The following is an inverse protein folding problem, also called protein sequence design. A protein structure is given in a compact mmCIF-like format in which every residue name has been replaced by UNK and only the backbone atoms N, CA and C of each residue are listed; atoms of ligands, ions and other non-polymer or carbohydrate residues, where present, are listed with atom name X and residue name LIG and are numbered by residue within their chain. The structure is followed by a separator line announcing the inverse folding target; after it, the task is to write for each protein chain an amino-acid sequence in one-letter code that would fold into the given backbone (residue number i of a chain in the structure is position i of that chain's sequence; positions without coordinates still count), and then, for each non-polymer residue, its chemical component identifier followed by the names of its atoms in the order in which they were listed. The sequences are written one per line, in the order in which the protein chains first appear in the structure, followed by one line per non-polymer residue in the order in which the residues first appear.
data_IF_629315864340
#
_entry.id   IF_629315864340
#
_cell.length_a   1.000
_cell.length_b   1.000
_cell.length_c   1.000
_cell.angle_alpha   90.00
_cell.angle_beta   90.00
_cell.angle_gamma   90.00
#
_symmetry.space_group_name_H-M   'P 1'
#
loop_
_entity.id
_entity.type
_entity.pdbx_description
1 polymer ?
#
# COMPACT_ATOMS: atom_id res chain seq x y z
N UNK A 1 -14.09 -12.97 16.22
CA UNK A 1 -12.47 -12.44 16.07
C UNK A 1 -12.61 -12.09 15.11
N UNK A 2 -12.03 -10.61 14.28
CA UNK A 2 -12.03 -10.18 13.22
C UNK A 2 -10.43 -9.47 12.95
N UNK A 3 -9.67 -9.85 12.26
CA UNK A 3 -8.45 -9.20 11.65
C UNK A 3 -8.74 -7.73 10.71
N UNK A 4 -8.32 -6.66 11.11
CA UNK A 4 -7.63 -5.64 10.60
C UNK A 4 -6.45 -5.24 9.71
N UNK A 5 -6.88 -5.84 8.47
CA UNK A 5 -5.51 -5.90 7.23
C UNK A 5 -5.14 -4.20 7.34
N UNK A 6 -6.16 -3.47 7.44
CA UNK A 6 -6.32 -2.25 6.73
C UNK A 6 -7.03 -1.03 7.48
N UNK A 7 -7.32 -0.09 6.92
CA UNK A 7 -7.94 0.87 7.69
C UNK A 7 -10.12 0.90 7.38
N UNK A 8 -10.57 -0.18 6.84
CA UNK A 8 -11.86 -0.62 6.46
C UNK A 8 -12.97 -0.68 7.48
N UNK A 9 -12.31 -0.94 8.89
CA UNK A 9 -13.29 -0.54 10.20
C UNK A 9 -14.14 0.59 9.63
N UNK A 10 -12.74 2.07 9.46
CA UNK A 10 -13.46 3.51 9.37
C UNK A 10 -13.55 3.92 7.86
N UNK A 11 -12.60 3.23 7.22
CA UNK A 11 -12.44 4.20 6.31
C UNK A 11 -13.42 3.35 4.81
N UNK A 12 -13.86 3.96 3.68
CA UNK A 12 -14.22 2.79 2.96
C UNK A 12 -13.72 2.66 2.25
N UNK A 13 -12.33 3.42 1.20
CA UNK A 13 -11.75 3.68 1.05
C UNK A 13 -10.39 2.30 1.09
N UNK A 14 -10.32 2.05 2.35
CA UNK A 14 -9.31 1.43 3.72
C UNK A 14 -7.95 1.85 3.32
N UNK A 15 -7.74 2.74 2.75
CA UNK A 15 -6.68 3.33 2.98
C UNK A 15 -6.14 4.59 3.97
N UNK A 16 -7.10 5.47 4.51
CA UNK A 16 -7.21 6.43 5.49
C UNK A 16 -6.50 7.54 4.70
N UNK A 17 -6.50 8.03 3.53
CA UNK A 17 -6.03 9.22 2.92
C UNK A 17 -7.24 9.96 2.22
N UNK A 18 -7.51 11.25 2.87
CA UNK A 18 -8.30 12.04 2.59
C UNK A 18 -8.11 12.52 1.30
N UNK A 19 -9.06 12.82 0.36
CA UNK A 19 -8.90 12.76 -1.03
C UNK A 19 -7.30 12.38 -1.63
N UNK A 20 -7.03 11.26 -1.52
CA UNK A 20 -5.71 10.73 -2.09
C UNK A 20 -4.25 11.27 -1.76
N UNK A 21 -4.65 12.33 -1.11
CA UNK A 21 -3.17 13.46 -0.47
C UNK A 21 -2.56 13.73 0.61
N UNK A 22 -3.41 13.34 1.84
CA UNK A 22 -2.89 13.61 2.91
C UNK A 22 -3.60 12.70 4.01
N UNK A 23 -2.41 12.26 5.07
CA UNK A 23 -3.66 11.60 5.96
C UNK A 23 -4.59 12.05 6.57
N UNK A 24 -5.90 10.97 6.40
CA UNK A 24 -7.27 11.32 7.33
C UNK A 24 -7.42 11.80 8.75
N UNK A 25 -8.12 12.56 8.94
CA UNK A 25 -8.62 12.95 10.19
C UNK A 25 -9.23 12.15 11.45
N UNK A 26 -9.89 11.05 10.56
CA UNK A 26 -11.22 10.18 10.95
C UNK A 26 -12.52 10.01 10.39
N UNK A 27 -13.18 9.57 10.48
CA UNK A 27 -14.16 9.37 10.27
C UNK A 27 -15.77 10.64 10.55
N UNK A 28 -16.12 10.98 9.49
CA UNK A 28 -17.13 11.97 9.64
C UNK A 28 -18.32 11.44 8.13
N UNK A 29 -19.53 11.94 8.00
CA UNK A 29 -19.96 11.36 6.99
C UNK A 29 -19.95 13.15 5.87
N UNK A 30 -19.47 14.05 6.15
CA UNK A 30 -19.73 15.42 5.86
C UNK A 30 -18.26 15.21 4.82
N UNK A 31 -17.20 14.51 5.26
CA UNK A 31 -15.57 14.16 4.75
C UNK A 31 -15.69 12.92 3.98
N UNK A 32 -16.17 11.85 4.26
CA UNK A 32 -16.81 10.22 3.42
C UNK A 32 -16.98 10.46 2.59
N UNK A 33 -17.98 10.75 2.63
CA UNK A 33 -19.05 10.73 1.25
C UNK A 33 -18.24 11.42 -0.34
N UNK A 34 -17.40 12.72 0.25
CA UNK A 34 -16.81 13.24 -1.02
C UNK A 34 -15.59 12.51 -1.30
N UNK A 35 -14.91 12.17 -0.24
CA UNK A 35 -14.02 11.47 -0.49
C UNK A 35 -14.08 10.18 -1.16
N UNK A 36 -15.12 9.19 -0.67
CA UNK A 36 -15.66 7.86 -1.24
C UNK A 36 -15.79 8.13 -2.61
N UNK A 37 -16.86 9.71 -3.29
CA UNK A 37 -16.88 9.81 -4.73
C UNK A 37 -15.77 10.08 -5.46
N UNK A 38 -14.78 10.90 -5.10
CA UNK A 38 -13.84 11.06 -5.64
C UNK A 38 -13.04 9.46 -6.20
N UNK A 39 -13.36 8.59 -5.40
CA UNK A 39 -12.05 7.49 -5.55
C UNK A 39 -13.63 5.94 -6.33
N UNK A 40 -14.40 6.04 -6.37
CA UNK A 40 -15.54 5.04 -6.65
C UNK A 40 -16.78 5.56 -7.42
N UNK A 41 -17.07 6.60 -7.45
CA UNK A 41 -18.14 7.95 -8.20
C UNK A 41 -18.98 7.49 -7.29
N UNK A 42 -20.02 8.64 -7.35
CA UNK A 42 -20.94 8.66 -6.55
C UNK A 42 -22.00 7.94 -6.21
N UNK A 43 -22.51 6.42 -7.20
CA UNK A 43 -23.26 5.53 -6.53
C UNK A 43 -22.86 4.82 -5.61
N UNK A 44 -21.66 4.45 -5.79
CA UNK A 44 -20.60 3.45 -5.23
C UNK A 44 -19.53 3.92 -4.17
N UNK A 45 -20.26 4.99 -4.38
CA UNK A 45 -19.21 5.71 -2.46
C UNK A 45 -20.63 5.85 -1.85
N UNK A 46 -21.67 6.20 -2.25
CA UNK A 46 -23.11 6.08 -1.25
C UNK A 46 -23.31 5.00 -0.59
N UNK A 47 -23.32 3.73 -1.56
CA UNK A 47 -23.65 2.05 -0.82
C UNK A 47 -22.15 1.71 -0.39
N UNK A 48 -20.67 2.26 -0.53
CA UNK A 48 -19.89 2.21 0.35
C UNK A 48 -19.24 2.90 1.71
N UNK A 49 -19.86 3.80 1.60
CA UNK A 49 -20.13 4.83 2.47
C UNK A 49 -20.68 4.27 3.47
N UNK A 50 -22.08 4.42 2.95
CA UNK A 50 -23.63 4.08 4.49
C UNK A 50 -22.83 2.30 4.97
N UNK A 51 -22.25 1.35 3.89
CA UNK A 51 -22.47 -0.34 4.24
C UNK A 51 -21.28 0.32 5.44
N UNK A 52 -20.23 0.65 5.11
CA UNK A 52 -19.36 0.90 6.06
C UNK A 52 -19.41 1.81 7.00
N UNK A 53 -20.26 2.24 7.65
CA UNK A 53 -20.40 3.05 8.67
C UNK A 53 -21.64 2.34 9.71
N UNK A 54 -22.47 1.33 8.84
CA UNK A 54 -23.45 0.22 9.35
C UNK A 54 -22.43 -1.07 9.81
N UNK A 55 -21.44 -1.56 9.14
CA UNK A 55 -20.59 -2.74 9.70
C UNK A 55 -19.54 -1.92 10.67
N UNK A 56 -19.26 -1.10 10.88
CA UNK A 56 -18.31 -0.49 11.95
C UNK A 56 -18.80 -0.59 13.51
N UNK A 57 -20.39 0.15 13.43
CA UNK A 57 -21.43 0.09 14.23
C UNK A 57 -21.66 -1.42 15.06
N UNK A 58 -21.47 -2.22 13.77
CA UNK A 58 -22.07 -3.55 14.34
C UNK A 58 -20.87 -4.28 15.04
N UNK A 59 -19.83 -4.43 14.08
CA UNK A 59 -18.71 -4.72 14.30
C UNK A 59 -18.45 -4.66 15.68
N UNK A 60 -17.77 -3.32 16.42
CA UNK A 60 -17.79 -2.95 17.21
C UNK A 60 -18.56 -3.41 18.39
N UNK A 61 -19.82 -4.19 18.51
CA UNK A 61 -20.80 -4.59 19.37
C UNK A 61 -20.88 -5.91 19.55
N UNK A 62 -20.35 -6.56 18.54
CA UNK A 62 -20.33 -8.37 18.32
C UNK A 62 -19.22 -8.87 18.00
N UNK A 63 -18.43 -8.03 17.78
CA UNK A 63 -16.66 -8.83 17.68
C UNK A 63 -16.18 -9.16 19.12
N UNK A 64 -16.02 -10.20 19.37
CA UNK A 64 -15.29 -10.53 20.76
C UNK A 64 -13.76 -9.45 20.80
N UNK A 65 -13.41 -9.88 19.28
CA UNK A 65 -11.41 -9.26 19.54
C UNK A 65 -11.58 -8.98 18.22
N UNK A 66 -10.49 -7.82 18.03
CA UNK A 66 -10.11 -7.32 17.21
C UNK A 66 -8.51 -8.02 17.05
N UNK A 67 -8.00 -8.31 16.21
CA UNK A 67 -6.68 -8.76 15.95
C UNK A 67 -5.65 -7.10 14.21
N UNK A 68 -5.45 -6.50 14.97
CA UNK A 68 -4.75 -5.12 14.17
C UNK A 68 -3.38 -5.19 14.24
N UNK A 69 -3.17 -5.41 12.44
CA UNK A 69 -1.58 -5.69 12.02
C UNK A 69 -0.90 -4.65 12.34
N UNK A 70 -1.13 -3.50 12.76
CA UNK A 70 0.19 -2.87 13.39
C UNK A 70 -0.52 -1.77 14.47
N UNK A 71 0.13 -0.70 15.42
CA UNK A 71 -0.55 0.06 15.87
C UNK A 71 -0.88 1.24 15.53
N UNK A 72 -0.84 2.02 14.19
CA UNK A 72 -0.78 2.83 12.96
C UNK A 72 -2.74 1.95 13.03
N UNK A 73 -2.52 0.64 12.47
CA UNK A 73 -4.47 0.25 12.17
C UNK A 73 -5.06 0.17 13.59
N UNK A 74 -4.77 -0.03 14.50
CA UNK A 74 -5.47 -0.16 15.43
C UNK A 74 -5.74 1.73 16.07
N UNK A 75 -4.79 2.50 16.06
CA UNK A 75 -4.78 4.02 16.57
C UNK A 75 -6.00 4.66 15.34
N UNK A 76 -6.13 4.21 14.03
CA UNK A 76 -6.79 5.17 13.68
C UNK A 76 -8.00 4.77 12.95
N UNK A 77 -8.01 3.36 13.32
CA UNK A 77 -9.55 2.26 13.34
C UNK A 77 -10.07 3.01 14.76
N UNK A 78 -9.36 3.61 15.70
CA UNK A 78 -10.01 3.96 17.16
C UNK A 78 -10.21 2.92 17.69
N UNK A 79 -9.86 1.81 18.07
CA UNK A 79 -9.59 0.83 18.93
C UNK A 79 -8.82 1.22 20.10
N UNK A 80 -7.89 1.73 20.12
CA UNK A 80 -6.95 2.48 20.99
C UNK A 80 -7.71 3.13 22.05
N UNK A 81 -8.59 4.45 21.61
CA UNK A 81 -9.78 4.84 21.90
C UNK A 81 -11.24 4.19 22.54
N UNK A 82 -11.60 3.02 22.06
CA UNK A 82 -12.58 2.13 21.97
C UNK A 82 -12.59 1.76 23.60
N UNK A 83 -13.93 0.77 23.35
CA UNK A 83 -13.71 -0.18 24.45
C UNK A 83 -13.56 -1.83 24.02
N UNK A 84 -13.66 -1.79 22.67
CA UNK A 84 -13.49 -3.00 21.58
C UNK A 84 -12.02 -3.81 22.46
N UNK A 85 -12.31 -5.09 22.89
CA UNK A 85 -10.75 -5.96 22.82
C UNK A 85 -10.20 -6.09 21.79
N UNK A 86 -8.75 -5.77 21.71
CA UNK A 86 -7.89 -5.65 20.68
C UNK A 86 -6.93 -5.72 20.64
N UNK A 87 -5.61 -6.70 20.03
CA UNK A 87 -4.74 -6.82 20.01
C UNK A 87 -3.53 -6.48 18.92
N UNK A 88 -2.48 -6.23 18.86
CA UNK A 88 -1.42 -6.11 17.55
C UNK A 88 -1.15 -6.79 17.20
N UNK A 89 -1.25 -7.74 16.28
CA UNK A 89 -0.40 -8.83 15.99
C UNK A 89 -0.33 -8.39 14.27
N UNK A 90 1.29 -7.78 13.79
CA UNK A 90 1.85 -7.76 12.91
C UNK A 90 1.64 -8.99 11.75
N UNK A 91 1.53 -8.76 10.76
CA UNK A 91 1.80 -9.86 9.28
C UNK A 91 2.69 -10.47 9.37
N UNK A 92 3.00 -11.58 9.01
CA UNK A 92 4.33 -12.60 9.20
C UNK A 92 4.61 -12.81 7.33
N UNK A 93 5.79 -13.14 7.24
CA UNK A 93 6.64 -13.27 6.35
C UNK A 93 7.15 -15.13 6.31
N UNK A 94 7.00 -16.10 4.96
CA UNK A 94 7.45 -17.27 5.51
C UNK A 94 8.91 -17.21 5.38
N UNK A 95 9.60 -17.95 6.50
CA UNK A 95 11.07 -18.24 6.76
C UNK A 95 11.89 -18.31 5.71
N UNK A 96 11.06 -19.28 4.27
CA UNK A 96 11.72 -19.56 2.92
C UNK A 96 11.25 -18.30 2.09
N UNK A 97 11.13 -17.01 2.58
CA UNK A 97 10.80 -16.27 1.46
C UNK A 97 11.89 -16.04 0.87
N UNK A 98 13.42 -15.73 1.13
CA UNK A 98 14.42 -15.62 0.49
C UNK A 98 14.70 -16.63 -0.16
N UNK A 99 14.38 -18.14 -0.47
CA UNK A 99 14.97 -18.69 -0.95
C UNK A 99 14.53 -18.68 -2.36
N UNK A 100 15.94 -18.53 -3.23
CA UNK A 100 15.73 -17.94 -4.87
C UNK A 100 14.74 -19.40 -5.51
N UNK A 101 13.94 -19.50 -5.94
CA UNK A 101 13.22 -20.40 -6.90
C UNK A 101 14.05 -20.08 -8.50
N UNK A 102 13.83 -21.10 -9.52
CA UNK A 102 14.59 -20.82 -10.78
C UNK A 102 14.62 -19.11 -11.44
N UNK A 103 15.77 -19.06 -12.01
CA UNK A 103 15.33 -17.90 -12.62
C UNK A 103 14.58 -17.88 -13.82
N UNK A 104 14.06 -16.32 -14.13
CA UNK A 104 13.53 -16.26 -15.05
C UNK A 104 13.71 -15.28 -16.58
N UNK A 105 13.95 -15.40 -17.57
CA UNK A 105 13.84 -14.49 -18.69
C UNK A 105 14.00 -13.28 -18.96
N UNK A 106 13.09 -12.64 -17.95
CA UNK A 106 13.10 -11.08 -17.52
C UNK A 106 14.33 -10.50 -16.42
N UNK A 107 14.94 -11.50 -16.00
CA UNK A 107 16.32 -11.28 -15.43
C UNK A 107 16.91 -10.27 -16.31
N UNK A 108 16.88 -10.39 -17.78
CA UNK A 108 18.01 -9.74 -18.50
C UNK A 108 18.09 -8.52 -18.22
N UNK A 109 16.54 -8.09 -18.38
CA UNK A 109 16.68 -6.72 -18.38
C UNK A 109 16.95 -5.82 -17.23
N UNK A 110 17.11 -6.73 -16.43
CA UNK A 110 18.14 -5.93 -14.98
C UNK A 110 19.73 -5.06 -15.54
N UNK A 111 19.93 -4.05 -15.20
CA UNK A 111 21.20 -3.45 -15.28
C UNK A 111 22.32 -4.74 -14.68
N UNK A 112 23.28 -4.61 -15.71
CA UNK A 112 24.48 -4.87 -15.61
C UNK A 112 25.54 -4.52 -14.23
N UNK A 113 25.00 -3.50 -13.77
CA UNK A 113 25.95 -2.66 -12.63
C UNK A 113 25.01 -2.90 -11.42
N UNK A 114 25.36 -2.62 -10.10
CA UNK A 114 24.72 -2.22 -9.06
C UNK A 114 23.38 -1.14 -9.56
N UNK A 115 22.11 -1.03 -8.95
CA UNK A 115 21.37 -0.78 -8.92
C UNK A 115 20.37 -0.32 -7.62
N UNK A 116 19.29 0.71 -7.67
CA UNK A 116 18.06 0.83 -6.54
C UNK A 116 16.89 0.21 -6.92
N UNK A 117 16.04 -0.81 -6.27
CA UNK A 117 15.31 -1.44 -6.43
C UNK A 117 13.85 -0.91 -5.68
N UNK A 118 12.62 -0.33 -6.51
CA UNK A 118 11.60 -0.60 -6.25
C UNK A 118 10.65 -1.46 -6.62
N UNK A 119 9.54 -2.19 -5.70
CA UNK A 119 9.05 -3.08 -6.03
C UNK A 119 7.17 -3.26 -5.04
N UNK A 120 6.57 -2.81 -6.20
CA UNK A 120 4.97 -2.79 -5.94
C UNK A 120 4.34 -1.80 -6.86
N UNK A 121 3.01 -1.89 -6.70
CA UNK A 121 2.03 -0.95 -7.64
C UNK A 121 2.46 0.30 -7.53
N UNK A 122 2.57 0.80 -8.60
CA UNK A 122 3.14 1.90 -9.08
C UNK A 122 2.12 3.35 -8.97
N UNK A 123 1.79 3.39 -7.48
CA UNK A 123 1.03 4.27 -6.92
C UNK A 123 1.35 5.48 -6.07
N UNK A 124 0.70 6.66 -6.08
CA UNK A 124 1.24 7.59 -5.06
C UNK A 124 1.50 7.41 -3.52
N UNK A 125 0.64 5.86 -3.09
CA UNK A 125 0.54 5.62 -1.95
C UNK A 125 1.43 4.97 -1.59
N UNK A 126 1.98 4.56 -2.56
CA UNK A 126 3.72 3.77 -2.10
C UNK A 126 4.51 4.66 -2.41
N UNK A 127 4.23 5.91 -2.71
CA UNK A 127 5.72 6.92 -2.44
C UNK A 127 6.29 7.14 -3.40
N UNK A 128 5.54 6.85 -4.63
CA UNK A 128 6.27 6.46 -6.04
C UNK A 128 6.91 8.09 -6.24
N UNK A 129 6.33 8.73 -5.89
CA UNK A 129 6.49 10.49 -6.71
C UNK A 129 7.56 11.08 -5.65
N UNK A 130 7.71 10.58 -4.14
CA UNK A 130 8.45 10.89 -3.22
C UNK A 130 9.94 10.43 -3.60
N UNK A 131 9.98 8.73 -4.04
CA UNK A 131 11.18 8.33 -4.53
C UNK A 131 11.62 8.42 -5.86
N UNK A 132 10.93 9.22 -6.78
CA UNK A 132 11.63 9.77 -8.02
C UNK A 132 12.27 11.10 -7.29
N UNK A 133 11.51 12.04 -6.47
CA UNK A 133 11.91 13.42 -5.94
C UNK A 133 13.35 13.10 -4.94
N UNK A 134 13.31 12.34 -4.17
CA UNK A 134 14.71 11.88 -3.84
C UNK A 134 16.02 11.30 -4.72
N UNK A 135 15.19 10.89 -5.73
CA UNK A 135 16.00 9.81 -6.43
C UNK A 135 16.95 11.17 -7.56
N UNK A 136 15.83 12.06 -7.82
CA UNK A 136 16.63 13.11 -8.15
C UNK A 136 17.67 14.05 -8.00
N UNK A 137 17.51 13.87 -6.74
CA UNK A 137 18.90 14.36 -5.89
C UNK A 137 19.85 14.10 -5.84
N UNK A 138 20.16 13.07 -6.12
CA UNK A 138 21.34 12.10 -5.97
C UNK A 138 22.65 12.13 -6.89
N UNK A 139 23.63 12.56 -6.27
CA UNK A 139 24.60 12.54 -7.35
C UNK A 139 25.45 11.37 -7.94
N UNK A 140 25.78 11.12 -9.21
CA UNK A 140 26.24 9.50 -9.38
C UNK A 140 24.96 8.85 -9.38
N UNK A 141 23.82 8.84 -9.52
CA UNK A 141 23.07 8.02 -9.35
C UNK A 141 23.37 6.51 -9.76
N UNK A 142 23.23 5.53 -9.27
CA UNK A 142 23.02 4.34 -9.75
C UNK A 142 21.37 4.08 -10.20
N UNK A 143 21.17 3.13 -11.39
CA UNK A 143 20.04 2.84 -11.70
C UNK A 143 19.15 2.96 -11.10
N UNK A 144 17.89 3.23 -11.53
CA UNK A 144 16.56 2.77 -10.44
C UNK A 144 15.65 2.14 -11.13
N UNK A 145 15.57 0.93 -10.89
CA UNK A 145 14.29 -0.04 -11.00
C UNK A 145 13.07 0.09 -10.77
N UNK A 146 12.26 0.39 -11.40
CA UNK A 146 10.89 -0.02 -10.81
C UNK A 146 10.01 -1.14 -11.58
N UNK A 147 9.67 -1.96 -10.62
CA UNK A 147 8.93 -3.46 -11.06
C UNK A 147 7.64 -3.11 -10.82
N UNK A 148 6.51 -3.22 -11.17
CA UNK A 148 5.29 -2.91 -10.67
C UNK A 148 4.22 -2.88 -11.62
N UNK A 149 2.62 -2.95 -11.48
CA UNK A 149 1.50 -2.70 -12.09
C UNK A 149 1.50 -1.14 -12.37
N UNK A 150 1.15 -0.93 -13.38
CA UNK A 150 0.95 0.90 -13.65
C UNK A 150 -0.61 1.08 -13.39
N UNK A 151 -1.04 1.94 -12.55
CA UNK A 151 -2.27 2.44 -12.46
C UNK A 151 -2.74 3.51 -12.40
N UNK A 152 -3.93 4.56 -12.23
CA UNK A 152 -4.29 5.69 -12.79
C UNK A 152 -3.26 6.84 -12.16
N UNK A 153 -2.82 7.01 -11.40
CA UNK A 153 -2.26 7.97 -10.68
C UNK A 153 -0.47 7.60 -10.70
N UNK A 154 -0.34 6.10 -11.69
CA UNK A 154 1.44 5.93 -11.97
C UNK A 154 1.62 7.38 -12.60
N UNK A 155 3.06 8.40 -12.45
CA UNK A 155 3.85 9.27 -13.21
C UNK A 155 3.59 8.47 -14.51
N UNK A 156 3.45 9.40 -15.56
CA UNK A 156 3.66 9.18 -16.96
C UNK A 156 5.49 9.70 -17.33
N UNK A 157 6.34 10.48 -16.96
CA UNK A 157 7.56 10.78 -16.86
C UNK A 157 8.04 10.01 -15.82
N UNK A 158 9.45 9.60 -16.47
CA UNK A 158 10.80 8.62 -15.09
C UNK A 158 11.86 9.82 -16.00
N UNK A 159 12.85 9.75 -15.17
CA UNK A 159 13.92 10.03 -15.25
C UNK A 159 14.64 8.91 -16.33
N UNK A 160 15.64 9.76 -17.38
CA UNK A 160 16.09 8.44 -18.26
C UNK A 160 16.81 7.83 -17.27
N UNK A 161 17.27 7.78 -16.27
CA UNK A 161 18.39 6.60 -15.78
C UNK A 161 17.01 6.11 -14.88
N UNK A 162 16.25 5.89 -14.77
CA UNK A 162 14.74 4.80 -14.39
C UNK A 162 14.42 3.71 -15.81
N UNK A 163 14.30 2.53 -15.32
CA UNK A 163 13.79 1.48 -15.96
C UNK A 163 12.46 1.31 -15.13
N UNK A 164 11.89 0.81 -15.99
CA UNK A 164 10.49 0.51 -15.58
C UNK A 164 9.74 -0.45 -16.41
N UNK A 165 9.41 -1.87 -15.47
CA UNK A 165 9.14 -3.00 -15.45
C UNK A 165 7.34 -3.60 -15.33
N UNK A 166 6.89 -4.16 -15.83
CA UNK A 166 5.90 -4.07 -15.61
C UNK A 166 5.93 -5.70 -14.32
N UNK A 167 4.54 -6.23 -13.88
CA UNK A 167 4.76 -7.20 -12.86
C UNK A 167 5.72 -8.77 -13.45
N UNK A 168 6.44 -8.95 -12.57
CA UNK A 168 7.43 -9.99 -12.67
C UNK A 168 6.61 -11.08 -11.87
N UNK A 169 7.57 -12.18 -12.40
CA UNK A 169 6.99 -13.51 -10.79
C UNK A 169 7.68 -13.62 -9.42
N UNK A 170 7.32 -13.70 -8.70
CA UNK A 170 8.08 -13.33 -7.54
C UNK A 170 9.79 -14.06 -7.19
N UNK A 171 9.87 -15.12 -7.45
CA UNK A 171 11.56 -15.76 -7.90
C UNK A 171 12.10 -14.45 -8.66
N UNK A 172 11.86 -14.15 -10.08
CA UNK A 172 12.52 -12.81 -10.45
C UNK A 172 12.38 -11.63 -9.48
N UNK A 173 11.76 -11.42 -8.75
CA UNK A 173 11.57 -10.01 -7.84
C UNK A 173 12.72 -10.27 -6.52
N UNK A 174 12.82 -11.54 -6.26
CA UNK A 174 13.73 -12.26 -4.94
C UNK A 174 15.30 -12.43 -6.06
N UNK A 175 15.39 -12.29 -6.79
CA UNK A 175 16.99 -12.55 -7.73
C UNK A 175 17.23 -11.30 -7.81
N UNK A 176 16.02 -9.76 -8.46
CA UNK A 176 16.02 -8.84 -8.08
C UNK A 176 17.47 -8.42 -7.22
N UNK A 177 15.97 -7.95 -6.33
CA UNK A 177 16.32 -7.95 -4.47
C UNK A 177 17.40 -8.98 -3.90
N UNK A 178 18.10 -9.56 -4.55
CA UNK A 178 19.48 -9.89 -4.00
C UNK A 178 20.12 -9.23 -5.10
N UNK A 179 20.21 -8.86 -5.90
CA UNK A 179 20.94 -8.69 -6.54
C UNK A 179 20.75 -6.49 -6.39
N UNK A 180 19.89 -5.81 -5.54
CA UNK A 180 20.05 -4.76 -6.01
C UNK A 180 20.87 -4.00 -4.74
N UNK A 181 21.19 -2.91 -4.69
CA UNK A 181 22.41 -2.57 -3.29
C UNK A 181 21.53 -2.24 -2.11
N UNK A 182 20.24 -2.34 -1.91
CA UNK A 182 19.19 -2.11 -1.25
C UNK A 182 17.85 -2.52 -0.89
#
# INVERSE_FOLDING_TARGET
MVTLHDYGLVCAKKNFMHLGANLCSGPAPAKCLPCATGHYGAVKAAATSLGNWASSFAARRVVDRFIAVSHAVARHTGLTQGRAPYDVIPNFVPDDVEVLGPEDACLRGLPGSEFILFVGDLTRLKGIDVLLQAYASLERAPQLVLVGRRVADTPTEFPPNVLVFNMWPHSAIMHAWRRSLF
#
